data_IF_948279773494
#
_entry.id   IF_948279773494
#
_cell.length_a   1.000
_cell.length_b   1.000
_cell.length_c   1.000
_cell.angle_alpha   90.00
_cell.angle_beta   90.00
_cell.angle_gamma   90.00
#
_symmetry.space_group_name_H-M   'P 1'
#
loop_
_entity.id
_entity.type
_entity.pdbx_description
1 polymer ?
#
# COMPACT_ATOMS: atom_id res chain seq x y z
N UNK A 1 -7.42 3.67 -7.54
CA UNK A 1 -7.05 4.44 -8.68
C UNK A 1 -6.60 5.88 -8.27
N UNK A 2 -7.31 6.82 -7.48
CA UNK A 2 -6.63 8.59 -7.22
C UNK A 2 -5.66 8.39 -6.65
N UNK A 3 -4.98 7.39 -6.34
CA UNK A 3 -3.55 7.38 -5.21
C UNK A 3 -2.76 7.07 -6.31
N UNK A 4 -2.69 6.66 -7.67
CA UNK A 4 -1.87 6.44 -8.77
C UNK A 4 -1.84 7.55 -9.25
N UNK A 5 -2.39 8.24 -9.23
CA UNK A 5 -2.43 9.83 -9.84
C UNK A 5 -1.04 10.79 -9.13
N UNK A 6 -0.47 10.89 -10.13
CA UNK A 6 0.75 11.55 -9.93
C UNK A 6 0.60 12.57 -9.79
N UNK A 7 -0.62 13.77 -9.98
CA UNK A 7 -0.85 14.88 -10.02
C UNK A 7 -0.98 15.30 -8.58
N UNK A 8 -1.53 14.03 -7.68
CA UNK A 8 -1.95 14.38 -6.89
C UNK A 8 -1.16 14.03 -5.51
N UNK A 9 -0.20 12.52 -5.64
CA UNK A 9 0.89 12.52 -4.68
C UNK A 9 1.77 11.84 -5.95
N UNK A 10 2.99 12.24 -5.81
CA UNK A 10 4.03 11.90 -6.53
C UNK A 10 4.53 10.80 -6.14
N UNK A 11 5.43 10.17 -6.49
CA UNK A 11 6.10 8.56 -6.23
C UNK A 11 5.00 7.52 -5.80
N UNK A 12 3.23 7.89 -5.46
CA UNK A 12 2.65 6.79 -5.04
C UNK A 12 2.88 5.74 -6.66
N UNK A 13 3.29 4.75 -6.09
CA UNK A 13 3.72 3.36 -6.46
C UNK A 13 2.40 2.22 -6.21
N UNK A 14 2.05 0.76 -6.89
CA UNK A 14 1.21 0.19 -6.89
C UNK A 14 1.07 -0.29 -5.67
N UNK A 15 2.56 -0.29 -4.78
CA UNK A 15 3.03 -1.25 -3.78
C UNK A 15 2.66 -0.29 -2.54
N UNK A 16 3.11 0.87 -2.63
CA UNK A 16 2.92 1.79 -1.58
C UNK A 16 1.44 2.64 -1.54
N UNK A 17 0.50 2.28 -2.40
CA UNK A 17 -1.10 2.13 -2.34
C UNK A 17 -1.09 1.57 -1.58
N UNK A 18 -1.39 -0.21 -2.26
CA UNK A 18 -1.71 -1.37 -1.52
C UNK A 18 -1.21 -1.20 0.18
N UNK A 19 -0.35 -0.95 0.36
CA UNK A 19 0.48 -1.00 2.08
C UNK A 19 -0.49 0.36 2.72
N UNK A 20 -0.75 1.77 1.86
CA UNK A 20 -0.86 2.86 2.31
C UNK A 20 -2.98 2.46 2.84
N UNK A 21 -3.35 1.86 2.26
CA UNK A 21 -5.08 1.55 2.28
C UNK A 21 -5.19 0.47 2.79
N UNK A 22 -4.05 -0.78 3.09
CA UNK A 22 -4.40 -1.77 4.38
C UNK A 22 -4.63 -1.03 5.44
N UNK A 23 -3.30 -0.27 5.83
CA UNK A 23 -2.73 0.06 6.98
C UNK A 23 -3.81 1.02 7.43
N UNK A 24 -4.55 2.29 6.62
CA UNK A 24 -5.61 2.90 6.72
C UNK A 24 -7.01 2.29 6.89
N UNK A 25 -7.20 1.27 6.49
CA UNK A 25 -8.28 0.42 6.55
C UNK A 25 -9.42 0.61 5.76
N UNK A 26 -8.64 1.27 5.10
CA UNK A 26 -9.44 2.15 3.34
C UNK A 26 -9.87 0.82 2.12
N UNK A 27 -11.20 0.71 1.79
CA UNK A 27 -11.35 -0.42 0.80
C UNK A 27 -10.76 0.31 -0.31
N UNK A 28 -10.24 -0.34 -1.58
CA UNK A 28 -9.57 0.63 -2.43
C UNK A 28 -10.22 0.47 -3.67
N UNK A 29 -11.24 0.00 -3.62
CA UNK A 29 -12.73 0.44 -4.42
C UNK A 29 -13.82 1.69 -4.12
N UNK A 30 -13.55 2.06 -2.99
CA UNK A 30 -14.63 3.50 -2.44
C UNK A 30 -13.92 4.32 -3.38
N UNK A 31 -14.54 5.10 -3.82
CA UNK A 31 -14.73 6.84 -4.34
C UNK A 31 -13.61 7.02 -2.99
N UNK A 32 -12.76 7.88 -3.86
CA UNK A 32 -12.08 8.78 -2.80
C UNK A 32 -13.15 10.16 -2.18
N UNK A 33 -14.06 10.47 -3.24
CA UNK A 33 -14.83 11.44 -2.64
C UNK A 33 -15.56 11.42 -1.80
N UNK A 34 -15.94 9.94 -1.22
CA UNK A 34 -16.44 9.53 -0.04
C UNK A 34 -15.59 9.14 1.37
N UNK A 35 -14.65 9.89 1.03
CA UNK A 35 -13.29 9.79 2.61
C UNK A 35 -13.99 10.90 3.13
N UNK A 36 -14.18 10.52 4.53
CA UNK A 36 -14.56 11.54 5.57
C UNK A 36 -12.97 12.38 5.82
N UNK A 37 -12.54 13.66 6.38
CA UNK A 37 -11.71 14.08 6.20
C UNK A 37 -10.61 13.73 7.43
N UNK A 38 -10.74 12.69 8.46
CA UNK A 38 -10.20 11.87 9.66
C UNK A 38 -9.87 10.88 8.86
N UNK A 39 -10.40 9.90 7.91
CA UNK A 39 -10.10 8.71 6.45
C UNK A 39 -8.93 9.29 5.60
N UNK A 40 -9.28 11.22 5.29
CA UNK A 40 -7.93 10.93 4.59
C UNK A 40 -6.98 11.44 5.31
N UNK A 41 -6.94 12.14 6.46
CA UNK A 41 -6.01 11.88 7.43
C UNK A 41 -5.07 10.91 7.74
N UNK A 42 -5.93 10.27 8.14
CA UNK A 42 -5.37 8.60 8.00
C UNK A 42 -4.21 8.00 7.16
N UNK A 43 -5.15 7.99 6.03
CA UNK A 43 -4.72 7.77 4.76
C UNK A 43 -3.51 8.84 4.29
N UNK A 44 -3.50 9.60 4.55
CA UNK A 44 -2.30 10.69 4.21
C UNK A 44 -0.69 10.41 5.27
N UNK A 45 -1.61 9.39 6.59
CA UNK A 45 -0.10 9.16 7.41
C UNK A 45 0.35 8.08 7.03
N UNK A 46 -0.50 7.07 6.30
CA UNK A 46 -0.15 5.89 6.33
C UNK A 46 0.69 5.68 5.19
N UNK A 47 0.35 6.68 3.82
CA UNK A 47 1.26 7.05 2.89
C UNK A 47 2.69 7.22 3.55
N UNK A 48 2.72 8.35 4.23
CA UNK A 48 3.69 8.78 5.05
C UNK A 48 4.87 7.53 5.49
N UNK A 49 4.14 6.67 5.97
CA UNK A 49 4.96 5.72 7.02
C UNK A 49 5.13 4.78 5.55
N UNK A 50 4.49 4.04 4.79
CA UNK A 50 4.81 3.25 3.62
C UNK A 50 5.95 4.08 2.94
N UNK A 51 6.03 5.45 2.54
CA UNK A 51 6.99 5.91 1.63
C UNK A 51 8.08 5.99 2.20
N UNK A 52 8.42 6.33 3.59
CA UNK A 52 9.31 6.89 4.98
C UNK A 52 9.82 5.39 4.72
N UNK A 53 9.37 3.85 5.06
CA UNK A 53 9.60 2.61 5.17
C UNK A 53 10.63 2.23 3.85
N UNK A 54 10.11 2.88 2.79
CA UNK A 54 10.51 2.09 1.64
C UNK A 54 11.61 3.00 0.79
N UNK A 55 11.86 4.61 1.43
CA UNK A 55 13.24 5.08 1.60
C UNK A 55 14.28 4.83 2.51
N UNK A 56 13.86 4.17 3.49
CA UNK A 56 14.72 3.60 4.63
C UNK A 56 15.22 2.24 4.56
N UNK A 57 14.46 1.40 3.84
CA UNK A 57 15.44 -0.02 3.13
C UNK A 57 15.76 0.18 1.96
N UNK A 58 15.71 1.50 1.12
CA UNK A 58 17.00 2.23 0.23
C UNK A 58 17.82 2.33 0.29
N UNK A 59 18.26 3.38 1.17
CA UNK A 59 18.92 3.96 2.19
C UNK A 59 19.98 2.44 2.83
N UNK A 60 19.50 1.53 3.24
CA UNK A 60 20.29 0.54 4.15
C UNK A 60 20.71 0.13 2.54
N UNK A 61 20.09 -0.65 1.32
CA UNK A 61 20.63 -1.31 0.21
C UNK A 61 21.79 -0.95 -0.33
N UNK A 62 21.75 0.73 -0.63
CA UNK A 62 23.15 1.34 -0.39
C UNK A 62 24.39 1.30 0.42
N UNK A 63 23.92 1.41 1.17
CA UNK A 63 25.18 1.02 2.83
C UNK A 63 25.74 0.05 2.51
N UNK A 64 24.82 -1.48 2.01
CA UNK A 64 24.94 -2.81 2.51
C UNK A 64 25.60 -3.29 0.57
N UNK A 65 25.60 -2.18 -0.08
CA UNK A 65 26.15 -2.21 -1.66
C UNK A 65 25.39 -3.57 -2.40
N UNK A 66 24.14 -3.23 -2.19
CA UNK A 66 23.28 -4.70 -2.91
C UNK A 66 23.26 -4.10 -4.04
N UNK A 67 23.39 -5.20 -5.27
CA UNK A 67 24.21 -4.99 -6.39
C UNK A 67 23.21 -4.78 -7.35
N UNK A 68 21.84 -4.51 -7.08
CA UNK A 68 20.71 -3.90 -7.46
C UNK A 68 19.55 -3.59 -6.30
N UNK A 69 19.63 -2.27 -5.59
CA UNK A 69 18.73 -2.19 -5.03
C UNK A 69 16.83 -2.63 -5.17
N UNK A 70 16.47 -3.52 -4.92
CA UNK A 70 15.63 -4.07 -5.10
C UNK A 70 14.46 -3.65 -5.64
N UNK A 71 13.85 -3.57 -6.34
CA UNK A 71 12.27 -2.51 -6.56
C UNK A 71 11.28 -2.56 -5.88
N UNK A 72 11.38 -4.16 -5.46
CA UNK A 72 10.55 -4.71 -4.45
C UNK A 72 11.28 -4.61 -3.37
N UNK A 73 11.40 -3.76 -2.59
CA UNK A 73 11.70 -3.98 -0.70
C UNK A 73 10.64 -4.01 0.01
N UNK A 74 11.10 -5.52 0.63
CA UNK A 74 9.69 -6.53 0.99
C UNK A 74 9.25 -6.20 1.75
N UNK A 75 9.70 -5.49 2.51
CA UNK A 75 8.89 -4.69 4.26
C UNK A 75 7.63 -4.61 4.11
N UNK A 76 6.80 -5.08 3.15
CA UNK A 76 5.19 -4.58 3.12
C UNK A 76 4.31 -5.14 4.83
N UNK A 77 3.90 -4.69 4.76
CA UNK A 77 2.63 -5.65 6.34
C UNK A 77 1.80 -5.72 5.33
N UNK A 78 1.30 -5.66 4.17
CA UNK A 78 0.62 -6.06 3.76
C UNK A 78 0.30 -7.57 2.75
N UNK A 79 -0.17 -8.69 3.22
CA UNK A 79 0.44 -9.71 2.43
C UNK A 79 -0.11 -9.73 0.83
N UNK A 80 0.88 -10.37 0.44
CA UNK A 80 0.71 -10.20 -1.28
C UNK A 80 0.68 -11.60 -2.30
N UNK A 81 0.49 -13.25 -1.40
CA UNK A 81 0.44 -13.97 -2.09
C UNK A 81 -0.95 -14.78 -2.09
N UNK A 82 -0.75 -15.53 -3.05
CA UNK A 82 -1.99 -15.93 -3.20
C UNK A 82 -2.37 -17.16 -2.12
N UNK A 83 -3.42 -16.95 -1.36
CA UNK A 83 -4.04 -18.11 -0.10
C UNK A 83 -3.20 -17.04 1.44
N UNK A 84 -2.29 -15.90 1.44
CA UNK A 84 -1.88 -15.38 2.38
C UNK A 84 -3.42 -15.06 2.98
N UNK A 85 -3.06 -15.33 4.48
CA UNK A 85 -4.34 -14.83 5.73
C UNK A 85 -3.69 -13.26 5.93
N UNK A 86 -4.83 -12.33 6.28
CA UNK A 86 -4.68 -11.19 6.32
C UNK A 86 -4.02 -10.92 8.01
N UNK A 87 -3.22 -10.32 8.76
CA UNK A 87 -1.93 -10.24 9.65
C UNK A 87 -3.30 -9.43 10.28
N UNK A 88 -4.10 -8.70 10.67
CA UNK A 88 -4.99 -8.51 11.06
C UNK A 88 -6.02 -9.13 11.66
N UNK A 89 -7.19 -10.17 10.69
CA UNK A 89 -7.82 -10.26 11.07
C UNK A 89 -7.88 -12.19 10.61
N UNK A 90 -6.80 -12.66 10.65
CA UNK A 90 -6.86 -13.88 9.77
C UNK A 90 -7.54 -14.35 8.66
N UNK A 91 -8.71 -13.52 8.26
CA UNK A 91 -8.88 -13.84 6.99
C UNK A 91 -8.63 -14.23 5.79
N UNK A 92 -8.93 -14.49 4.68
CA UNK A 92 -8.55 -14.47 3.18
C UNK A 92 -8.09 -13.00 3.10
N UNK A 93 -6.77 -12.93 2.39
CA UNK A 93 -6.69 -11.86 1.30
C UNK A 93 -7.41 -11.70 0.12
N UNK A 94 -7.65 -10.66 -0.56
CA UNK A 94 -8.23 -10.51 -1.83
C UNK A 94 -7.20 -10.28 -2.76
N UNK A 95 -7.41 -10.19 -3.99
CA UNK A 95 -6.90 -9.51 -5.65
C UNK A 95 -7.70 -9.17 -6.41
N UNK A 96 -8.01 -8.39 -6.70
CA UNK A 96 -8.69 -7.09 -7.71
C UNK A 96 -7.89 -6.41 -8.82
N UNK A 97 -8.38 -6.07 -9.89
CA UNK A 97 -7.29 -5.41 -10.53
C UNK A 97 -8.33 -3.74 -11.25
N UNK A 98 -7.18 -2.72 -10.51
CA UNK A 98 -8.05 -1.55 -10.63
C UNK A 98 -6.93 -0.98 -11.49
N UNK A 99 -7.49 -0.17 -12.91
CA UNK A 99 -6.64 0.46 -13.92
C UNK A 99 -5.78 -0.52 -14.45
N UNK A 100 -6.05 -1.62 -14.86
CA UNK A 100 -5.18 -2.91 -15.29
C UNK A 100 -3.98 -3.31 -14.49
N UNK A 101 -3.89 -2.85 -13.17
CA UNK A 101 -3.07 -3.47 -11.99
C UNK A 101 -3.39 -4.29 -10.73
N UNK A 102 -2.81 -5.30 -10.32
CA UNK A 102 -3.52 -6.09 -9.56
C UNK A 102 -2.98 -5.32 -8.12
N UNK A 103 -4.32 -5.31 -7.11
CA UNK A 103 -4.61 -4.57 -6.18
C UNK A 103 -4.99 -5.37 -5.20
N UNK A 104 -3.82 -5.50 -4.02
CA UNK A 104 -3.83 -6.54 -3.11
C UNK A 104 -4.86 -6.02 -1.83
N UNK A 105 -5.56 -7.01 -0.89
CA UNK A 105 -6.65 -6.08 -0.12
C UNK A 105 -7.45 -7.09 1.08
N UNK A 106 -7.70 -6.28 2.24
CA UNK A 106 -8.31 -7.65 3.11
C UNK A 106 -9.79 -6.94 3.24
N UNK A 107 -10.45 -7.57 2.52
CA UNK A 107 -12.46 -8.08 2.73
C UNK A 107 -12.81 -7.06 4.01
N UNK A 108 -12.45 -7.66 4.61
CA UNK A 108 -13.03 -7.58 6.28
C UNK A 108 -12.27 -6.55 7.12
N UNK A 109 -10.97 -5.93 6.69
CA UNK A 109 -10.23 -4.95 7.49
C UNK A 109 -10.54 -3.63 6.68
N UNK A 110 -11.05 -3.64 5.49
CA UNK A 110 -10.88 -2.44 4.80
C UNK A 110 -12.50 -1.80 4.19
N UNK A 111 -12.70 -1.22 4.81
CA UNK A 111 -13.87 -0.69 4.36
C UNK A 111 -14.29 0.59 3.88
#
# INVERSE_FOLDING_TARGET
ALLLEQSIAAGMGNLYADEALYLSGINPMRPGSELSADEVARLRASMVDALTAGVALYDQSRIDNWPDPPRALTTWTIPRQKGDACLRCHGPMEVTRIRARSTWFCPRCQV
#
